data_IF_389357139227
#
_entry.id   IF_389357139227
#
_cell.length_a   1.000
_cell.length_b   1.000
_cell.length_c   1.000
_cell.angle_alpha   90.00
_cell.angle_beta   90.00
_cell.angle_gamma   90.00
#
_symmetry.space_group_name_H-M   'P 1'
#
loop_
_entity.id
_entity.type
_entity.pdbx_description
1 polymer ?
#
# COMPACT_ATOMS: atom_id res chain seq x y z
N UNK A 1 -1.47 -20.11 -9.87
CA UNK A 1 -1.55 -20.69 -8.56
C UNK A 1 -0.82 -19.74 -8.04
N UNK A 2 -1.53 -18.57 -7.39
CA UNK A 2 -1.40 -17.73 -6.17
C UNK A 2 -0.27 -18.02 -5.18
N UNK A 3 1.03 -17.64 -5.02
CA UNK A 3 1.62 -17.55 -3.54
C UNK A 3 1.96 -16.52 -3.45
N UNK A 4 0.99 -15.56 -2.15
CA UNK A 4 1.97 -14.91 -1.40
C UNK A 4 2.72 -15.54 -0.14
N UNK A 5 3.33 -15.12 0.12
CA UNK A 5 3.72 -15.21 1.77
C UNK A 5 2.89 -14.52 2.59
N UNK A 6 1.62 -14.94 2.47
CA UNK A 6 0.76 -14.73 3.57
C UNK A 6 1.45 -16.11 4.50
N UNK A 7 1.09 -16.03 5.64
CA UNK A 7 1.09 -17.03 6.58
C UNK A 7 0.06 -18.64 6.20
N UNK A 8 0.46 -19.19 5.83
CA UNK A 8 0.14 -21.10 5.77
C UNK A 8 -1.19 -20.53 6.36
N UNK A 9 -2.26 -20.66 5.68
CA UNK A 9 -3.91 -20.19 6.40
C UNK A 9 -4.66 -21.09 7.22
N UNK A 10 -4.07 -22.63 6.77
CA UNK A 10 -4.26 -23.91 7.03
C UNK A 10 -3.89 -24.01 8.98
N UNK A 11 -3.25 -23.03 9.57
CA UNK A 11 -2.98 -23.06 10.74
C UNK A 11 -3.77 -21.93 11.66
N UNK A 12 -4.62 -21.41 11.14
CA UNK A 12 -4.97 -19.88 11.47
C UNK A 12 -6.04 -20.69 12.44
N UNK A 13 -6.26 -19.98 13.40
CA UNK A 13 -7.45 -20.22 14.69
C UNK A 13 -8.30 -18.78 14.46
N UNK A 14 -9.79 -18.93 14.24
CA UNK A 14 -10.37 -17.84 14.57
C UNK A 14 -12.17 -17.91 14.74
N UNK A 15 -12.65 -17.51 15.56
CA UNK A 15 -14.06 -16.81 16.41
C UNK A 15 -14.21 -15.94 16.73
N UNK A 16 -14.93 -14.69 16.29
CA UNK A 16 -15.50 -13.99 16.71
C UNK A 16 -16.51 -14.25 18.11
N UNK A 17 -15.98 -13.78 19.31
CA UNK A 17 -16.93 -13.74 20.24
C UNK A 17 -17.98 -12.76 20.97
N UNK A 18 -17.99 -11.99 19.60
CA UNK A 18 -18.90 -10.59 20.18
C UNK A 18 -17.65 -9.78 21.29
N UNK A 19 -16.92 -9.69 21.84
CA UNK A 19 -16.34 -8.98 22.90
C UNK A 19 -15.94 -7.70 22.74
N UNK A 20 -16.16 -7.29 21.49
CA UNK A 20 -16.28 -5.59 21.43
C UNK A 20 -14.54 -5.09 21.37
N UNK A 21 -13.99 -5.71 21.21
CA UNK A 21 -12.14 -5.54 21.45
C UNK A 21 -11.69 -4.87 20.30
N UNK A 22 -12.36 -5.32 19.30
CA UNK A 22 -11.72 -4.89 18.04
C UNK A 22 -12.48 -3.39 17.35
N UNK A 23 -13.31 -2.77 18.36
CA UNK A 23 -13.77 -1.13 18.55
C UNK A 23 -12.80 -0.18 19.21
N UNK A 24 -11.85 -1.31 20.26
CA UNK A 24 -10.69 -0.45 20.84
C UNK A 24 -9.34 -0.55 20.51
N UNK A 25 -9.11 -1.15 18.91
CA UNK A 25 -7.74 -0.86 18.12
C UNK A 25 -7.90 0.59 17.38
N UNK A 26 -5.84 0.50 17.23
CA UNK A 26 -5.87 1.92 16.78
C UNK A 26 -6.47 2.05 14.91
N UNK A 27 -7.18 3.50 15.05
CA UNK A 27 -7.59 3.30 13.49
C UNK A 27 -9.14 3.41 13.29
N UNK A 28 -9.47 4.40 12.21
CA UNK A 28 -10.67 5.02 12.26
C UNK A 28 -11.40 3.61 11.32
N UNK A 29 -12.87 3.69 11.60
CA UNK A 29 -13.98 2.78 10.93
C UNK A 29 -13.97 3.57 9.62
N UNK A 30 -14.06 3.18 8.54
CA UNK A 30 -14.66 3.95 7.08
C UNK A 30 -15.89 3.45 6.84
N UNK A 31 -17.19 4.02 5.89
CA UNK A 31 -18.00 3.70 5.35
C UNK A 31 -18.24 3.94 3.86
N UNK A 32 -18.66 3.20 3.39
CA UNK A 32 -18.85 3.67 1.96
C UNK A 32 -20.23 4.53 2.00
N UNK A 33 -20.76 5.08 0.40
CA UNK A 33 -22.08 5.54 0.63
C UNK A 33 -23.24 4.53 1.27
N UNK A 34 -23.19 3.40 0.80
CA UNK A 34 -24.35 2.68 0.84
C UNK A 34 -23.94 2.12 2.72
N UNK A 35 -23.04 1.34 2.89
CA UNK A 35 -22.51 1.21 4.50
C UNK A 35 -23.23 2.51 5.00
N UNK A 36 -22.62 3.74 4.90
CA UNK A 36 -23.68 4.77 5.90
C UNK A 36 -24.64 4.66 6.03
N UNK A 37 -25.63 4.56 4.66
CA UNK A 37 -26.71 5.27 4.55
C UNK A 37 -27.25 3.12 5.59
N UNK A 38 -26.93 2.72 5.55
CA UNK A 38 -27.30 1.36 6.23
C UNK A 38 -27.36 1.08 7.76
N UNK A 39 -25.88 1.66 8.36
CA UNK A 39 -25.52 2.38 9.73
C UNK A 39 -26.40 3.45 10.22
N UNK A 40 -27.23 4.29 9.49
CA UNK A 40 -27.30 5.35 9.72
C UNK A 40 -26.69 6.32 10.42
N UNK A 41 -25.66 6.03 9.63
CA UNK A 41 -24.06 7.08 9.80
C UNK A 41 -24.33 8.12 10.20
N UNK A 42 -25.27 9.25 9.56
CA UNK A 42 -25.46 10.57 10.10
C UNK A 42 -25.61 10.86 11.37
N UNK A 43 -26.62 9.69 11.62
CA UNK A 43 -26.88 9.88 13.12
C UNK A 43 -26.38 9.35 14.17
N UNK A 44 -24.90 9.47 13.83
CA UNK A 44 -23.88 8.70 14.69
C UNK A 44 -22.66 9.96 14.94
N UNK A 45 -22.44 10.32 16.38
CA UNK A 45 -21.23 11.39 16.59
C UNK A 45 -20.00 11.18 16.01
N UNK A 46 -19.22 11.90 16.07
CA UNK A 46 -17.66 11.88 15.27
C UNK A 46 -17.55 11.24 13.89
N UNK A 47 -18.53 11.53 13.21
CA UNK A 47 -18.42 11.26 11.84
C UNK A 47 -18.58 12.18 10.75
N UNK A 48 -17.10 11.93 10.11
CA UNK A 48 -16.52 12.81 8.78
C UNK A 48 -17.48 12.56 7.46
N UNK A 49 -17.51 13.32 7.01
CA UNK A 49 -17.78 13.02 5.86
C UNK A 49 -16.37 13.19 5.00
N UNK A 50 -16.08 12.66 4.18
CA UNK A 50 -14.62 12.61 2.90
C UNK A 50 -14.50 12.19 1.85
N UNK A 51 -14.81 12.70 0.75
CA UNK A 51 -14.96 12.37 -0.39
C UNK A 51 -16.25 11.65 -1.21
N UNK A 52 -17.46 11.80 -0.04
CA UNK A 52 -18.41 10.99 -0.07
C UNK A 52 -18.37 9.95 1.00
N UNK A 53 -17.56 9.42 1.49
CA UNK A 53 -17.24 8.36 2.47
C UNK A 53 -17.88 8.79 4.11
N UNK A 54 -17.69 7.78 4.90
CA UNK A 54 -18.25 8.50 6.15
C UNK A 54 -16.91 7.71 6.76
N UNK A 55 -16.61 8.73 7.79
CA UNK A 55 -15.21 8.26 8.59
C UNK A 55 -15.72 8.67 9.56
N UNK A 56 -15.70 7.29 10.99
CA UNK A 56 -16.29 7.58 11.77
C UNK A 56 -15.14 7.13 13.26
N UNK A 57 -14.64 9.01 13.49
CA UNK A 57 -13.55 8.63 13.83
C UNK A 57 -13.29 8.29 15.35
N UNK A 58 -12.20 7.09 15.33
CA UNK A 58 -12.23 6.57 16.61
C UNK A 58 -11.36 7.30 17.84
N UNK A 59 -11.34 7.53 18.98
CA UNK A 59 -11.01 8.09 19.76
C UNK A 59 -10.38 6.94 20.47
N UNK A 60 -10.76 6.85 21.78
CA UNK A 60 -10.16 5.77 22.61
C UNK A 60 -10.92 4.33 22.80
N UNK A 61 -12.14 4.74 21.97
CA UNK A 61 -13.26 3.57 21.39
C UNK A 61 -14.04 4.17 20.29
N UNK A 62 -14.36 3.06 19.24
CA UNK A 62 -15.45 3.13 17.73
C UNK A 62 -16.22 4.00 19.06
N UNK A 63 -17.42 4.75 17.98
CA UNK A 63 -18.46 5.52 18.53
C UNK A 63 -19.98 4.22 18.02
N UNK A 64 -19.45 3.05 18.03
CA UNK A 64 -20.82 2.08 17.41
C UNK A 64 -20.54 0.72 18.93
N UNK A 65 -19.16 0.83 19.85
CA UNK A 65 -19.06 0.48 21.08
C UNK A 65 -20.60 0.72 22.86
N UNK A 66 -20.77 -0.11 22.36
CA UNK A 66 -21.88 0.17 23.97
C UNK A 66 -21.32 0.30 25.06
N UNK A 67 -21.85 0.25 26.16
CA UNK A 67 -21.32 -0.05 27.24
C UNK A 67 -21.13 -1.10 28.14
N UNK A 68 -22.38 -2.31 27.44
CA UNK A 68 -21.80 -3.54 27.46
C UNK A 68 -20.68 -4.42 26.65
N UNK A 69 -19.99 -3.21 26.17
CA UNK A 69 -18.74 -3.66 25.71
C UNK A 69 -18.92 -5.15 24.02
N UNK A 70 -20.21 -4.21 23.55
CA UNK A 70 -20.73 -5.16 22.38
C UNK A 70 -20.85 -3.84 21.47
N UNK A 71 -20.31 -4.57 20.16
CA UNK A 71 -20.76 -3.57 19.09
C UNK A 71 -22.19 -3.39 18.76
N UNK A 72 -22.81 -2.49 18.42
CA UNK A 72 -24.28 -2.03 18.73
C UNK A 72 -24.38 -2.07 17.07
N UNK A 73 -23.78 -2.32 15.88
CA UNK A 73 -23.54 -2.67 14.56
C UNK A 73 -23.40 -3.94 13.68
N UNK A 74 -23.44 -5.01 15.19
CA UNK A 74 -23.04 -5.81 14.97
C UNK A 74 -23.66 -7.37 13.87
N UNK A 75 -24.70 -7.03 13.54
CA UNK A 75 -25.42 -7.56 12.26
C UNK A 75 -24.99 -6.94 10.90
N UNK A 76 -24.93 -5.60 10.82
CA UNK A 76 -24.37 -4.93 9.72
C UNK A 76 -23.25 -4.64 9.47
N UNK A 77 -22.47 -5.01 10.04
CA UNK A 77 -20.84 -4.56 10.42
C UNK A 77 -20.52 -4.35 8.70
N UNK A 78 -20.22 -2.98 8.64
CA UNK A 78 -19.30 -2.34 7.32
C UNK A 78 -17.93 -4.04 6.95
N UNK A 79 -18.20 -3.73 5.76
CA UNK A 79 -17.24 -4.65 5.09
C UNK A 79 -15.61 -4.48 5.76
N UNK A 80 -15.27 -2.99 6.59
CA UNK A 80 -13.97 -3.05 7.01
C UNK A 80 -13.23 -4.17 8.38
N UNK A 81 -14.86 -4.12 9.37
CA UNK A 81 -15.16 -4.70 10.27
C UNK A 81 -15.67 -6.18 10.24
N UNK A 82 -16.14 -6.67 9.29
CA UNK A 82 -16.85 -8.05 8.79
C UNK A 82 -15.10 -8.97 8.46
N UNK A 83 -14.37 -7.99 7.93
CA UNK A 83 -13.31 -8.51 7.36
C UNK A 83 -12.07 -8.83 8.78
N UNK A 84 -12.37 -8.11 9.32
CA UNK A 84 -11.28 -8.06 10.67
C UNK A 84 -11.60 -9.88 11.25
N UNK A 85 -10.53 -10.37 11.24
CA UNK A 85 -8.53 -10.25 11.55
C UNK A 85 -8.27 -10.68 9.93
N UNK A 86 -8.88 -11.09 8.97
CA UNK A 86 -8.15 -11.11 7.89
C UNK A 86 -7.76 -10.17 7.20
N UNK A 87 -7.40 -8.84 7.85
CA UNK A 87 -7.02 -7.81 7.07
C UNK A 87 -5.63 -8.11 6.27
N UNK A 88 -5.17 -7.57 5.08
CA UNK A 88 -3.54 -8.29 4.53
C UNK A 88 -2.50 -7.88 6.08
N UNK A 89 -2.64 -6.74 6.81
CA UNK A 89 -1.90 -6.22 7.68
C UNK A 89 -1.59 -7.76 8.88
N UNK A 90 -2.66 -7.99 8.92
CA UNK A 90 -2.66 -9.08 10.05
C UNK A 90 -2.00 -10.39 9.69
N UNK A 91 -2.85 -10.35 8.19
CA UNK A 91 -1.96 -12.35 7.77
C UNK A 91 -0.84 -11.85 7.14
N UNK A 92 -0.02 -11.33 7.47
CA UNK A 92 1.26 -11.29 7.36
C UNK A 92 2.08 -12.02 7.67
N UNK A 93 2.33 -12.00 9.41
CA UNK A 93 3.18 -13.59 9.60
C UNK A 93 2.49 -13.87 11.12
N UNK A 94 2.72 -14.77 11.79
CA UNK A 94 2.66 -16.05 12.67
C UNK A 94 2.45 -14.56 14.03
N UNK A 95 3.08 -14.11 14.12
CA UNK A 95 3.09 -12.79 15.21
C UNK A 95 2.56 -11.49 15.05
N UNK A 96 2.10 -11.22 13.81
CA UNK A 96 1.24 -9.94 13.20
C UNK A 96 -0.26 -10.32 13.52
N UNK A 97 -0.81 -11.80 13.32
CA UNK A 97 -1.77 -12.25 13.73
C UNK A 97 -1.74 -12.70 15.34
N UNK A 98 -0.76 -13.23 16.08
CA UNK A 98 -1.34 -13.20 17.40
C UNK A 98 -0.95 -11.89 18.49
N UNK A 99 -0.38 -11.10 17.46
CA UNK A 99 -0.40 -9.56 18.40
C UNK A 99 -1.89 -8.54 18.12
N UNK A 100 -3.02 -9.41 17.67
CA UNK A 100 -3.94 -8.23 17.09
C UNK A 100 -4.76 -8.64 18.84
N UNK A 101 -5.64 -7.37 19.15
CA UNK A 101 -5.79 -7.49 20.31
C UNK A 101 -7.44 -8.64 20.34
N UNK A 102 -7.56 -9.48 20.20
CA UNK A 102 -8.72 -10.25 20.41
C UNK A 102 -8.89 -11.79 20.52
N UNK A 103 -9.79 -11.97 21.52
CA UNK A 103 -9.59 -13.23 22.42
C UNK A 103 -10.06 -14.46 21.67
N UNK A 104 -10.95 -14.24 20.53
CA UNK A 104 -11.19 -15.35 19.27
C UNK A 104 -9.79 -15.83 18.38
N UNK A 105 -8.80 -15.08 18.78
CA UNK A 105 -7.71 -15.35 17.77
C UNK A 105 -6.93 -16.27 17.99
N UNK A 106 -6.73 -17.18 17.72
CA UNK A 106 -6.08 -18.62 17.87
C UNK A 106 -5.93 -19.50 19.41
N UNK A 107 -7.70 -18.68 19.78
CA UNK A 107 -8.50 -19.84 20.67
C UNK A 107 -8.13 -21.17 20.49
N UNK A 108 -8.33 -22.03 21.84
CA UNK A 108 -8.51 -24.07 21.73
C UNK A 108 -9.71 -24.18 20.94
N UNK A 109 -10.67 -23.16 21.97
CA UNK A 109 -11.80 -23.45 21.51
C UNK A 109 -12.63 -22.75 19.93
N UNK A 110 -11.56 -22.28 19.25
CA UNK A 110 -12.39 -21.69 17.83
C UNK A 110 -11.57 -22.63 16.87
N UNK A 111 -12.51 -22.50 15.98
CA UNK A 111 -12.52 -23.97 14.41
C UNK A 111 -11.54 -23.36 13.71
N UNK A 112 -10.77 -24.08 13.11
CA UNK A 112 -9.61 -23.56 11.97
C UNK A 112 -10.50 -23.04 11.29
N UNK A 113 -9.65 -21.55 10.65
CA UNK A 113 -9.90 -20.74 9.33
C UNK A 113 -9.77 -21.85 8.07
N UNK A 114 -10.87 -21.52 7.77
CA UNK A 114 -10.41 -22.25 5.97
C UNK A 114 -9.93 -21.23 5.25
N UNK A 115 -8.89 -21.77 4.08
CA UNK A 115 -8.04 -20.66 3.13
C UNK A 115 -8.78 -20.02 2.38
N UNK A 116 -10.11 -20.67 1.92
CA UNK A 116 -10.61 -19.91 0.64
C UNK A 116 -11.50 -18.78 1.40
N UNK A 117 -12.14 -18.93 3.01
CA UNK A 117 -12.98 -17.92 3.87
C UNK A 117 -11.88 -16.80 3.91
N UNK A 118 -10.91 -16.70 4.35
CA UNK A 118 -9.30 -15.98 4.81
C UNK A 118 -9.56 -15.05 3.60
N UNK A 119 -9.10 -15.85 2.40
CA UNK A 119 -8.70 -15.26 1.13
C UNK A 119 -10.02 -14.13 0.84
N UNK A 120 -10.94 -14.45 0.72
CA UNK A 120 -12.58 -14.10 0.55
C UNK A 120 -12.51 -12.94 1.15
N UNK A 121 -12.42 -13.07 2.45
CA UNK A 121 -12.59 -11.51 3.80
C UNK A 121 -11.29 -10.49 2.91
N UNK A 122 -10.30 -11.21 2.82
CA UNK A 122 -9.68 -10.35 2.35
C UNK A 122 -9.13 -9.39 1.11
N UNK A 123 -9.78 -10.09 -0.25
CA UNK A 123 -10.03 -9.79 -0.67
C UNK A 123 -11.47 -9.21 -1.16
N UNK A 124 -12.45 -9.00 -0.27
CA UNK A 124 -13.35 -8.23 -0.12
C UNK A 124 -13.16 -6.77 0.50
N UNK A 125 -12.24 -7.13 1.15
CA UNK A 125 -11.55 -5.53 2.29
C UNK A 125 -10.63 -4.93 1.52
N UNK A 126 -9.62 -5.79 0.52
CA UNK A 126 -8.79 -5.04 -0.53
C UNK A 126 -10.08 -4.26 -1.61
N UNK A 127 -11.03 -5.55 -2.50
CA UNK A 127 -12.25 -4.52 -2.95
C UNK A 127 -12.75 -2.96 -2.43
N UNK A 128 -12.88 -3.62 -1.04
CA UNK A 128 -13.72 -2.18 -0.24
C UNK A 128 -12.65 -1.01 0.00
N UNK A 129 -11.22 -1.18 0.04
CA UNK A 129 -10.31 -0.59 0.00
C UNK A 129 -9.87 0.34 -1.01
N UNK A 130 -10.49 -0.43 -2.54
CA UNK A 130 -10.55 0.46 -3.81
C UNK A 130 -11.20 1.28 -3.66
N UNK A 131 -12.60 1.63 -3.44
CA UNK A 131 -13.65 2.30 -3.92
C UNK A 131 -13.48 3.57 -2.53
N UNK A 132 -12.04 4.25 -2.04
CA UNK A 132 -11.91 4.59 -1.14
C UNK A 132 -11.52 6.30 -1.63
N UNK A 133 -12.17 7.73 -1.58
CA UNK A 133 -11.99 8.61 -2.56
C UNK A 133 -10.99 9.11 -2.55
N UNK A 134 -9.94 9.57 -1.48
CA UNK A 134 -8.97 9.95 -0.72
C UNK A 134 -8.12 9.34 -1.35
N UNK A 135 -7.82 7.88 -1.64
CA UNK A 135 -6.43 7.60 -2.71
C UNK A 135 -5.98 7.84 -3.76
N UNK A 136 -7.29 8.64 -4.78
CA UNK A 136 -7.36 8.63 -6.06
C UNK A 136 -7.11 10.20 -6.32
N UNK A 137 -7.50 10.58 -5.42
CA UNK A 137 -7.65 12.47 -5.63
C UNK A 137 -6.42 13.16 -5.40
N UNK A 138 -5.84 12.45 -3.97
CA UNK A 138 -4.16 12.56 -3.95
C UNK A 138 -3.27 11.96 -4.02
N UNK A 139 -3.36 10.78 -5.01
CA UNK A 139 -2.10 9.69 -5.57
C UNK A 139 -1.09 10.56 -5.99
N UNK A 140 -1.01 11.37 -7.07
CA UNK A 140 -0.23 12.01 -7.56
C UNK A 140 0.67 12.95 -6.47
N UNK A 141 -0.25 13.79 -5.80
CA UNK A 141 0.28 15.27 -4.88
C UNK A 141 1.01 13.89 -3.38
N UNK A 142 0.55 12.98 -3.24
CA UNK A 142 1.47 12.01 -2.41
C UNK A 142 2.11 11.39 -2.75
N UNK A 143 2.62 11.31 -3.87
CA UNK A 143 3.51 10.96 -4.66
C UNK A 143 4.53 11.63 -4.75
N UNK A 144 4.28 12.74 -5.47
CA UNK A 144 4.83 14.65 -5.08
C UNK A 144 6.16 14.97 -3.91
N UNK A 145 4.85 14.37 -2.61
CA UNK A 145 5.65 14.59 -1.34
C UNK A 145 6.61 13.51 -0.92
N UNK A 146 6.29 12.19 -1.42
CA UNK A 146 6.89 11.61 -1.06
C UNK A 146 8.64 11.46 -1.96
N UNK A 147 8.67 11.85 -3.67
CA UNK A 147 9.49 12.07 -4.41
C UNK A 147 10.72 13.19 -3.66
N UNK A 148 9.81 14.39 -3.21
CA UNK A 148 10.58 15.20 -2.30
C UNK A 148 11.07 14.20 -1.11
N UNK A 149 10.36 13.67 -0.15
CA UNK A 149 11.04 12.87 1.16
C UNK A 149 12.54 12.16 0.05
N UNK A 150 12.14 11.38 -0.74
CA UNK A 150 13.33 10.71 -1.30
C UNK A 150 14.91 11.38 -1.81
N UNK A 151 14.12 12.42 -2.23
CA UNK A 151 15.57 13.77 -2.34
C UNK A 151 15.98 14.00 -1.17
N UNK A 152 15.33 14.68 -0.54
CA UNK A 152 15.51 15.30 0.99
C UNK A 152 16.78 13.98 1.88
N UNK A 153 16.16 13.00 1.48
CA UNK A 153 16.88 11.47 2.52
C UNK A 153 17.97 11.23 1.46
N UNK A 154 18.42 12.03 0.47
CA UNK A 154 19.70 11.47 -0.98
C UNK A 154 19.39 9.88 -0.88
N UNK A 155 18.21 9.44 -0.66
CA UNK A 155 18.01 8.02 -1.43
C UNK A 155 18.51 7.62 -3.38
N UNK A 156 18.05 8.54 -3.66
CA UNK A 156 18.44 8.86 -5.48
C UNK A 156 19.02 9.83 -5.80
N UNK A 157 20.22 9.86 -6.28
CA UNK A 157 21.65 10.58 -6.71
C UNK A 157 20.70 11.86 -7.85
N UNK A 158 19.94 11.45 -8.45
CA UNK A 158 18.80 12.12 -9.54
C UNK A 158 17.93 12.76 -8.87
N UNK A 159 17.25 12.80 -7.82
CA UNK A 159 16.06 13.08 -8.08
C UNK A 159 15.53 14.46 -7.33
N UNK A 160 17.05 15.36 -7.05
CA UNK A 160 17.38 16.49 -7.14
C UNK A 160 17.32 17.06 -8.48
N UNK A 161 17.92 16.85 -9.42
CA UNK A 161 18.39 17.40 -10.79
C UNK A 161 17.33 16.99 -12.01
N UNK A 162 17.09 15.27 -11.53
CA UNK A 162 15.60 15.35 -12.70
C UNK A 162 14.73 16.22 -12.67
N UNK A 163 14.21 16.35 -14.30
CA UNK A 163 12.75 16.53 -14.07
C UNK A 163 11.95 15.70 -14.08
N UNK A 164 10.93 15.59 -13.31
CA UNK A 164 9.78 14.53 -12.68
C UNK A 164 8.71 14.96 -13.69
N UNK A 165 8.20 13.86 -13.74
CA UNK A 165 6.41 13.81 -14.46
C UNK A 165 5.89 12.73 -13.69
N UNK A 166 4.58 13.12 -13.33
CA UNK A 166 4.08 11.95 -12.63
C UNK A 166 2.79 11.96 -13.66
N UNK A 167 2.50 10.60 -13.49
CA UNK A 167 1.25 9.90 -14.23
C UNK A 167 0.59 9.16 -13.75
N UNK A 168 -0.51 9.27 -13.24
CA UNK A 168 -2.05 8.40 -12.55
C UNK A 168 -2.56 7.39 -13.42
N UNK A 169 -2.03 6.68 -13.48
CA UNK A 169 -3.05 4.89 -14.13
C UNK A 169 -4.38 5.04 -13.74
N UNK A 170 -5.59 5.12 -14.37
CA UNK A 170 -6.61 3.72 -14.10
C UNK A 170 -6.43 2.65 -14.30
N UNK A 171 -5.66 2.00 -14.25
CA UNK A 171 -5.49 1.00 -14.63
C UNK A 171 -5.74 -0.11 -12.95
N UNK A 172 -6.59 -1.09 -13.51
CA UNK A 172 -6.70 -1.85 -12.31
C UNK A 172 -6.58 -3.40 -12.14
N UNK A 173 -5.81 -4.15 -13.65
CA UNK A 173 -5.72 -5.21 -13.92
C UNK A 173 -3.86 -5.31 -14.47
N UNK A 174 -3.33 -6.38 -14.32
CA UNK A 174 -2.36 -7.02 -14.35
C UNK A 174 -2.10 -6.54 -15.85
N UNK A 175 -2.78 -6.60 -17.21
CA UNK A 175 -2.52 -6.20 -18.28
C UNK A 175 -3.06 -4.93 -18.74
N UNK A 176 -3.91 -4.25 -17.86
CA UNK A 176 -4.28 -3.00 -18.02
C UNK A 176 -2.57 -1.62 -17.45
N UNK A 177 -2.01 -2.59 -16.44
CA UNK A 177 -0.43 -2.30 -15.51
C UNK A 177 0.13 -1.55 -16.73
N UNK A 178 0.49 -2.93 -17.42
CA UNK A 178 1.57 -3.13 -18.79
C UNK A 178 1.39 -2.31 -19.53
N UNK A 179 0.18 -2.49 -20.12
CA UNK A 179 -0.32 -1.10 -21.23
C UNK A 179 -0.05 0.16 -20.56
N UNK A 180 -0.53 1.01 -19.45
CA UNK A 180 -0.24 1.95 -18.74
C UNK A 180 1.21 1.95 -18.73
N UNK A 181 2.44 1.27 -18.48
CA UNK A 181 3.86 1.43 -18.52
C UNK A 181 4.58 1.74 -19.65
N UNK A 182 4.02 0.65 -21.07
CA UNK A 182 4.38 0.97 -22.08
C UNK A 182 3.96 2.51 -22.57
N UNK A 183 2.78 2.77 -22.58
CA UNK A 183 2.42 4.16 -23.14
C UNK A 183 3.14 5.78 -22.42
N UNK A 184 3.22 4.86 -21.08
CA UNK A 184 4.56 6.04 -20.43
C UNK A 184 5.99 6.35 -21.29
N UNK A 185 6.15 4.91 -21.53
CA UNK A 185 7.43 4.92 -21.87
C UNK A 185 7.93 5.43 -23.45
N UNK A 186 6.83 5.31 -24.50
CA UNK A 186 6.86 5.80 -25.64
C UNK A 186 6.67 7.37 -25.64
N UNK A 187 6.65 8.01 -24.30
CA UNK A 187 5.87 9.32 -23.48
C UNK A 187 7.43 9.84 -23.59
N UNK A 188 8.50 8.85 -23.05
CA UNK A 188 9.46 9.75 -21.95
C UNK A 188 10.20 10.51 -23.33
N UNK A 189 10.83 11.64 -22.71
CA UNK A 189 11.79 12.79 -23.46
C UNK A 189 13.19 11.62 -23.78
N UNK A 190 13.88 12.13 -25.44
CA UNK A 190 15.56 11.54 -25.67
C UNK A 190 16.44 11.80 -24.78
N UNK A 191 16.42 13.16 -24.98
CA UNK A 191 17.68 14.09 -24.55
C UNK A 191 17.68 14.43 -23.07
N UNK A 192 16.91 14.44 -21.89
CA UNK A 192 17.19 14.64 -20.85
C UNK A 192 16.53 13.52 -19.75
N UNK A 193 17.45 13.52 -18.87
CA UNK A 193 17.38 13.14 -17.16
C UNK A 193 16.30 13.85 -16.99
N UNK A 194 14.97 12.54 -17.20
CA UNK A 194 13.43 12.84 -16.64
C UNK A 194 13.33 11.35 -15.70
N UNK A 195 12.25 11.62 -14.95
CA UNK A 195 11.89 10.65 -14.01
C UNK A 195 10.45 10.73 -14.41
N UNK A 196 9.69 9.83 -14.89
CA UNK A 196 8.35 9.37 -14.93
C UNK A 196 7.74 8.46 -13.96
N UNK A 197 6.54 8.61 -12.82
CA UNK A 197 6.51 8.06 -12.14
C UNK A 197 4.76 8.05 -12.65
N UNK A 198 5.02 6.41 -12.85
CA UNK A 198 2.91 6.14 -13.13
C UNK A 198 2.81 5.52 -11.64
N UNK A 199 1.52 5.93 -11.29
CA UNK A 199 1.03 5.82 -9.92
C UNK A 199 -0.14 5.22 -10.49
N UNK A 200 -0.07 3.78 -9.53
CA UNK A 200 -1.67 3.35 -9.55
C UNK A 200 -2.25 3.17 -8.54
N UNK A 201 -3.10 3.88 -7.74
CA UNK A 201 -4.10 4.34 -6.80
C UNK A 201 -4.98 2.77 -6.95
N UNK A 202 -5.15 2.24 -7.97
CA UNK A 202 -6.58 1.99 -7.84
C UNK A 202 -6.27 0.14 -8.28
N UNK A 203 -5.22 -0.28 -8.85
CA UNK A 203 -4.11 -1.47 -9.06
C UNK A 203 -4.50 -2.28 -8.58
N UNK A 204 -5.31 -3.27 -8.79
CA UNK A 204 -5.94 -4.48 -8.28
C UNK A 204 -4.60 -5.80 -7.83
N UNK A 205 -3.77 -5.45 -7.24
CA UNK A 205 -2.87 -6.66 -7.04
C UNK A 205 -3.29 -7.12 -5.53
N UNK A 206 -3.21 -8.77 -5.90
CA UNK A 206 -3.52 -9.44 -4.22
C UNK A 206 -3.14 -9.28 -3.38
N UNK A 207 -1.61 -9.19 -3.65
CA UNK A 207 -0.38 -8.69 -3.02
C UNK A 207 0.93 -7.82 -3.72
N UNK A 208 1.56 -7.62 -2.78
CA UNK A 208 3.01 -6.72 -3.26
C UNK A 208 3.75 -7.31 -4.71
N UNK A 209 3.68 -9.28 -4.08
CA UNK A 209 4.80 -9.69 -5.14
C UNK A 209 3.90 -9.89 -7.02
N UNK A 210 2.55 -9.94 -6.61
CA UNK A 210 2.09 -9.51 -7.77
C UNK A 210 2.07 -8.50 -8.61
N UNK A 211 2.41 -7.49 -8.18
CA UNK A 211 2.66 -5.91 -8.36
C UNK A 211 4.26 -6.21 -9.08
N UNK A 212 5.05 -7.01 -8.42
CA UNK A 212 6.91 -7.06 -8.41
C UNK A 212 6.83 -8.14 -9.94
N UNK A 213 5.53 -9.07 -10.32
CA UNK A 213 5.75 -9.81 -11.40
C UNK A 213 5.40 -8.71 -12.47
N UNK A 214 4.19 -7.72 -12.39
CA UNK A 214 4.28 -6.94 -13.39
C UNK A 214 5.43 -6.09 -13.48
N UNK A 215 6.22 -5.53 -12.44
CA UNK A 215 7.62 -4.61 -12.97
C UNK A 215 8.34 -5.37 -13.84
N UNK A 216 8.67 -7.00 -13.11
CA UNK A 216 9.58 -7.79 -13.51
C UNK A 216 9.09 -8.28 -15.11
N UNK A 217 7.76 -8.73 -15.68
CA UNK A 217 7.46 -9.16 -16.54
C UNK A 217 7.92 -7.77 -18.08
N UNK A 218 6.97 -6.41 -17.56
CA UNK A 218 7.22 -5.20 -17.96
C UNK A 218 8.72 -5.63 -18.75
N UNK A 219 9.80 -5.29 -17.55
CA UNK A 219 11.19 -5.45 -17.39
C UNK A 219 11.59 -6.47 -18.37
N UNK A 220 11.27 -7.37 -18.18
CA UNK A 220 12.24 -8.79 -19.60
C UNK A 220 11.91 -9.06 -20.53
N UNK A 221 10.45 -8.85 -20.72
CA UNK A 221 9.53 -9.02 -21.48
C UNK A 221 9.28 -8.01 -22.89
N UNK A 222 8.65 -7.09 -22.28
CA UNK A 222 8.28 -6.22 -23.08
C UNK A 222 9.74 -5.31 -23.68
N UNK A 223 10.46 -5.10 -22.87
CA UNK A 223 11.57 -4.20 -22.77
C UNK A 223 13.05 -5.10 -22.85
N UNK A 224 13.28 -5.90 -22.69
CA UNK A 224 14.71 -6.63 -23.02
C UNK A 224 14.69 -7.66 -23.87
N UNK A 225 13.37 -7.98 -24.16
CA UNK A 225 13.27 -8.75 -25.74
C UNK A 225 12.81 -7.84 -26.78
N UNK A 226 12.71 -6.68 -26.90
CA UNK A 226 12.05 -5.74 -28.13
C UNK A 226 13.33 -5.66 -28.66
N UNK A 227 12.98 -5.91 -30.36
CA UNK A 227 13.75 -5.19 -31.48
C UNK A 227 14.14 -4.12 -31.60
N UNK A 228 12.79 -3.18 -31.43
CA UNK A 228 12.31 -1.73 -31.28
C UNK A 228 14.10 -0.79 -30.42
N UNK A 229 14.77 -0.21 -31.01
CA UNK A 229 16.13 0.09 -30.93
C UNK A 229 15.81 1.20 -30.00
N UNK A 230 14.02 2.52 -29.73
CA UNK A 230 13.67 2.85 -29.10
C UNK A 230 13.39 2.95 -27.87
N UNK A 231 13.09 1.52 -27.71
CA UNK A 231 12.83 0.46 -26.78
C UNK A 231 13.73 -0.22 -25.93
N UNK A 232 14.68 -0.63 -26.79
CA UNK A 232 16.14 -1.14 -26.61
C UNK A 232 17.08 -0.26 -25.62
N UNK A 233 16.99 0.26 -26.30
CA UNK A 233 18.36 1.44 -25.78
C UNK A 233 17.36 2.00 -24.31
N UNK A 234 16.44 2.06 -23.56
CA UNK A 234 15.86 2.45 -22.35
C UNK A 234 14.71 1.50 -22.11
N UNK A 235 14.71 1.07 -21.04
CA UNK A 235 14.08 2.01 -19.31
C UNK A 235 14.65 1.54 -18.36
N UNK A 236 15.50 1.80 -17.45
CA UNK A 236 15.37 1.46 -15.97
C UNK A 236 14.20 1.83 -15.26
N UNK A 237 13.29 0.59 -15.32
CA UNK A 237 12.36 0.26 -14.41
C UNK A 237 12.60 -0.07 -12.84
N UNK A 238 11.87 0.99 -12.29
CA UNK A 238 11.74 0.39 -10.57
C UNK A 238 10.44 0.43 -10.50
N UNK A 239 10.26 -0.59 -9.85
CA UNK A 239 9.11 -0.59 -8.92
C UNK A 239 8.87 -0.20 -7.38
N UNK A 240 7.70 0.33 -6.56
CA UNK A 240 7.61 0.68 -5.56
C UNK A 240 6.12 0.41 -4.85
N UNK A 241 5.86 0.12 -3.62
CA UNK A 241 5.31 -0.23 -3.06
C UNK A 241 4.83 -0.14 -1.54
N UNK A 242 3.93 0.15 -1.42
CA UNK A 242 3.51 0.34 0.34
C UNK A 242 4.03 -0.34 1.06
N UNK A 243 3.41 -1.87 0.63
CA UNK A 243 4.33 -2.62 1.48
C UNK A 243 5.08 -3.71 1.43
N UNK A 244 6.06 -3.01 0.53
CA UNK A 244 7.14 -3.60 -0.03
C UNK A 244 8.12 -4.05 1.14
N UNK A 245 8.70 -5.61 1.03
CA UNK A 245 9.36 -6.09 2.20
C UNK A 245 10.66 -6.97 1.07
N UNK A 246 11.91 -6.56 1.65
CA UNK A 246 12.75 -7.49 1.38
C UNK A 246 12.83 -9.05 2.00
N UNK A 247 13.19 -9.89 1.24
CA UNK A 247 12.98 -11.35 1.41
C UNK A 247 13.72 -11.68 2.84
N UNK A 248 14.95 -11.20 2.88
CA UNK A 248 16.23 -11.34 3.55
C UNK A 248 16.83 -10.26 4.98
N UNK A 249 15.38 -9.33 5.25
CA UNK A 249 15.01 -8.37 6.18
C UNK A 249 14.08 -8.46 7.45
N UNK A 250 14.00 -8.21 8.05
CA UNK A 250 13.35 -8.51 9.51
C UNK A 250 11.98 -7.47 8.97
N UNK A 251 10.38 -8.08 9.37
CA UNK A 251 9.51 -6.91 8.55
C UNK A 251 9.45 -5.84 9.07
N UNK A 252 9.78 -5.15 10.15
CA UNK A 252 10.29 -3.92 10.74
C UNK A 252 11.75 -3.24 10.28
N UNK A 253 12.13 -4.14 9.54
CA UNK A 253 13.65 -3.39 9.02
C UNK A 253 13.64 -1.87 8.63
N UNK A 254 14.18 -0.88 8.44
CA UNK A 254 14.31 0.49 7.92
C UNK A 254 14.26 0.38 6.25
N UNK A 255 15.46 -0.46 6.10
CA UNK A 255 16.04 -1.00 4.69
C UNK A 255 14.14 -0.84 3.53
N UNK A 256 13.73 -1.52 3.30
CA UNK A 256 12.13 -1.39 3.71
C UNK A 256 11.62 0.05 2.73
N UNK A 257 11.81 0.64 3.68
CA UNK A 257 11.99 2.88 3.22
C UNK A 257 12.58 2.81 1.59
N UNK A 258 13.44 1.97 1.49
CA UNK A 258 14.18 2.25 0.24
C UNK A 258 13.03 1.97 -1.49
N UNK A 259 12.02 0.35 -0.79
CA UNK A 259 11.17 0.68 -2.08
C UNK A 259 10.09 0.59 -1.43
N UNK A 260 9.64 1.30 -0.43
CA UNK A 260 8.42 1.65 -0.04
C UNK A 260 8.07 3.34 -1.19
N UNK A 261 6.42 3.42 -1.43
CA UNK A 261 6.21 4.43 -2.06
C UNK A 261 4.47 4.73 -1.36
N UNK A 262 3.68 5.74 -1.30
CA UNK A 262 2.43 6.05 -0.81
C UNK A 262 1.46 5.25 -1.62
N UNK A 263 0.96 4.87 -3.16
CA UNK A 263 0.89 4.09 -3.80
C UNK A 263 1.48 3.08 -4.87
N UNK A 264 1.31 2.37 -4.72
CA UNK A 264 2.18 1.09 -5.98
C UNK A 264 2.39 2.19 -6.92
N UNK A 265 3.63 1.87 -7.64
CA UNK A 265 4.29 3.50 -8.50
C UNK A 265 5.59 2.48 -9.14
N UNK A 266 5.37 2.73 -10.52
CA UNK A 266 6.71 2.74 -11.27
C UNK A 266 7.31 3.82 -11.46
N UNK A 267 8.90 3.52 -11.53
CA UNK A 267 9.48 4.70 -11.89
C UNK A 267 10.29 4.43 -13.55
N UNK A 268 10.78 5.21 -14.31
CA UNK A 268 11.27 5.31 -15.73
C UNK A 268 12.16 5.86 -15.67
N UNK A 269 13.26 5.73 -16.46
CA UNK A 269 14.33 6.72 -16.65
C UNK A 269 14.58 6.06 -17.58
N UNK A 270 15.45 6.82 -18.54
CA UNK A 270 15.70 6.57 -19.45
C UNK A 270 17.45 6.01 -19.40
N UNK A 271 18.03 5.06 -19.77
CA UNK A 271 19.49 4.39 -19.42
C UNK A 271 20.14 5.54 -19.98
N UNK A 272 20.29 6.03 -21.14
CA UNK A 272 21.27 6.59 -21.63
C UNK A 272 21.73 7.90 -20.65
N UNK A 273 20.46 9.03 -20.37
CA UNK A 273 20.36 9.73 -19.66
C UNK A 273 20.54 9.48 -17.63
N UNK A 274 21.31 8.18 -17.39
CA UNK A 274 22.08 7.80 -16.43
C UNK A 274 23.20 6.87 -16.61
N UNK A 275 23.81 7.49 -17.59
CA UNK A 275 25.44 6.52 -17.91
C UNK A 275 26.50 6.81 -17.21
N UNK A 276 26.30 5.31 -16.56
CA UNK A 276 27.57 5.27 -15.17
C UNK A 276 27.01 4.94 -14.07
N UNK A 277 25.52 5.06 -13.80
CA UNK A 277 25.01 5.24 -12.56
C UNK A 277 25.12 3.62 -12.01
N UNK A 278 25.00 2.80 -13.21
CA UNK A 278 24.76 1.34 -12.82
C UNK A 278 26.34 0.54 -12.28
N UNK A 279 27.44 1.86 -12.40
CA UNK A 279 28.82 1.17 -12.17
C UNK A 279 28.72 1.48 -10.41
N UNK A 280 27.90 2.32 -9.78
CA UNK A 280 27.94 3.70 -8.10
C UNK A 280 26.56 2.73 -7.75
N UNK A 281 25.71 1.77 -8.46
CA UNK A 281 24.66 1.32 -7.64
C UNK A 281 24.80 0.69 -6.20
N UNK A 282 25.71 -0.54 -6.13
CA UNK A 282 25.96 -1.23 -5.01
C UNK A 282 26.31 0.12 -3.67
N UNK A 283 26.85 1.11 -4.19
CA UNK A 283 27.45 2.50 -3.58
C UNK A 283 26.20 2.92 -2.84
N UNK A 284 25.34 3.38 -4.01
CA UNK A 284 24.12 3.60 -3.51
C UNK A 284 23.07 3.19 -2.46
N UNK A 285 23.04 1.54 -2.68
CA UNK A 285 22.29 0.88 -1.80
C UNK A 285 22.84 0.90 -0.30
N UNK A 286 24.28 0.92 -0.08
CA UNK A 286 24.80 0.81 0.88
C UNK A 286 24.44 2.15 1.40
N UNK A 287 24.85 3.14 1.10
CA UNK A 287 24.61 4.63 1.44
C UNK A 287 22.88 4.61 1.95
N UNK A 288 21.95 4.66 1.25
CA UNK A 288 20.75 4.34 1.29
C UNK A 288 20.40 3.56 2.76
N UNK A 289 21.02 2.09 3.37
CA UNK A 289 20.79 1.62 4.48
C UNK A 289 21.46 2.00 5.32
N UNK A 290 22.77 3.04 5.24
CA UNK A 290 23.24 3.28 6.53
C UNK A 290 21.83 4.86 6.79
N UNK A 291 21.52 5.39 5.81
CA UNK A 291 20.66 6.41 5.96
C UNK A 291 19.32 6.01 6.86
N UNK A 292 18.57 5.08 6.13
CA UNK A 292 17.52 4.55 6.87
C UNK A 292 17.66 3.83 8.06
N UNK A 293 18.66 3.25 8.33
CA UNK A 293 18.83 2.67 9.83
C UNK A 293 19.46 3.16 10.67
N UNK A 294 20.09 4.88 10.36
CA UNK A 294 20.65 6.18 11.32
C UNK A 294 18.92 6.75 11.88
N UNK A 295 18.30 6.60 10.71
CA UNK A 295 16.42 7.27 11.48
C UNK A 295 15.83 6.20 11.93
N UNK A 296 16.02 4.50 12.09
CA UNK A 296 15.03 3.81 12.47
C UNK A 296 13.72 4.35 11.85
N UNK A 297 13.12 2.63 12.02
CA UNK A 297 11.78 2.50 11.50
C UNK A 297 10.84 3.54 11.99
N UNK A 298 10.66 3.87 13.31
CA UNK A 298 9.28 5.01 13.66
C UNK A 298 9.55 6.32 13.00
N UNK A 299 10.49 6.78 13.05
CA UNK A 299 10.94 8.06 12.36
C UNK A 299 10.65 8.18 10.36
N UNK A 300 10.97 7.13 10.00
CA UNK A 300 10.83 6.79 8.33
C UNK A 300 8.96 6.91 8.77
N UNK A 301 8.45 5.58 9.17
CA UNK A 301 7.13 5.78 9.12
C UNK A 301 6.23 6.91 9.44
N UNK A 302 6.97 7.98 10.42
CA UNK A 302 6.11 9.07 10.55
C UNK A 302 6.04 10.11 9.15
N UNK A 303 7.29 10.01 8.57
CA UNK A 303 7.53 11.08 7.43
C UNK A 303 6.75 10.43 6.21
N UNK A 304 6.74 8.82 5.98
CA UNK A 304 5.86 8.72 4.94
C UNK A 304 4.26 8.80 5.54
N UNK A 305 4.15 8.54 6.56
CA UNK A 305 3.04 8.55 6.76
C UNK A 305 2.18 10.50 6.74
N UNK A 306 3.18 11.17 6.57
CA UNK A 306 3.02 12.66 6.48
C UNK A 306 2.54 13.11 4.86
N UNK A 307 3.13 11.82 4.15
CA UNK A 307 2.86 11.97 2.60
C UNK A 307 1.84 11.47 2.13
N UNK A 308 0.64 10.58 2.87
CA UNK A 308 -0.62 10.48 2.94
C UNK A 308 -0.80 11.05 3.20
N UNK A 309 -1.16 11.88 4.05
CA UNK A 309 -1.92 12.63 5.40
C UNK A 309 -0.97 14.08 5.52
N UNK A 310 -0.83 14.73 4.89
CA UNK A 310 -0.54 15.97 5.26
C UNK A 310 -1.37 16.50 6.69
N UNK A 311 -0.44 16.57 7.54
CA UNK A 311 -1.04 17.82 8.87
C UNK A 311 -2.19 19.37 7.82
N UNK A 312 -3.12 19.11 8.18
CA UNK A 312 -3.89 20.42 8.03
C UNK A 312 -3.31 21.66 8.03
N UNK A 313 -2.95 22.62 6.86
CA UNK A 313 -2.38 24.04 7.31
C UNK A 313 -3.89 24.52 7.93
N UNK A 314 -3.60 24.88 9.09
CA UNK A 314 -4.63 25.59 9.66
C UNK A 314 -4.02 26.74 9.61
N UNK A 315 -5.31 27.94 8.57
CA UNK A 315 -5.30 29.16 7.71
C UNK A 315 -5.79 29.74 8.88
#
# INVERSE_FOLDING_TARGET
MIWVNLLSVSSLRFACTQCGDCCRVEGDVWLNPAEAAELQANELTDVRLEGGWRRLQRGEQCVLLTEENRCAAHEVRPTQCRAYPFWPRILRSPATWEAEPCEGISSDSAPVVEESEATAAAAEWAAWLRRFPSRRAAAVADTERWAQLVADLDLCPWARSARTRYVQSDATTRDGASVAIREAVEDLPEDNLAIVFVVFPDLCVTSFETFREIVDYVEDVEFGASEDPCLADVVQLAGFHPNWLFADEPDDAPIHFEKRAPHPTVSLVRASAIEGAAAATRQIAADNERTLNAMGTPALQARFNACRHPPSTTS
#
